data_IF_615645404924
#
_entry.id   IF_615645404924
#
_cell.length_a   1.000
_cell.length_b   1.000
_cell.length_c   1.000
_cell.angle_alpha   90.00
_cell.angle_beta   90.00
_cell.angle_gamma   90.00
#
_symmetry.space_group_name_H-M   'P 1'
#
loop_
_entity.id
_entity.type
_entity.pdbx_description
1 polymer ?
2 non-polymer ?
3 non-polymer ?
4 non-polymer ?
5 water ?
#
# COMPACT_ATOMS: atom_id res chain seq x y z
N UNK A 39 -19.43 14.52 8.06
CA UNK A 39 -19.05 14.26 6.64
C UNK A 39 -17.63 14.63 6.24
N UNK A 40 -16.79 15.01 7.20
CA UNK A 40 -15.40 15.32 6.96
C UNK A 40 -14.45 14.51 7.83
N UNK A 41 -14.96 13.72 8.79
CA UNK A 41 -14.05 13.03 9.70
C UNK A 41 -13.34 11.86 9.02
N UNK A 42 -12.16 11.57 9.54
CA UNK A 42 -11.37 10.46 9.05
C UNK A 42 -12.03 9.12 9.31
N UNK A 43 -11.86 8.18 8.36
CA UNK A 43 -12.35 6.83 8.55
C UNK A 43 -11.22 5.87 8.87
N UNK A 44 -11.30 5.23 10.04
CA UNK A 44 -10.26 4.35 10.52
C UNK A 44 -10.44 2.90 10.15
N UNK A 45 -11.33 2.64 9.19
CA UNK A 45 -11.43 1.33 8.55
C UNK A 45 -11.07 1.45 7.07
N UNK A 46 -10.43 2.56 6.71
CA UNK A 46 -9.98 2.82 5.34
C UNK A 46 -8.46 2.94 5.35
N UNK A 47 -7.79 2.05 4.60
CA UNK A 47 -6.35 1.87 4.64
C UNK A 47 -5.79 2.22 3.28
N UNK A 48 -4.90 3.20 3.23
CA UNK A 48 -4.35 3.65 1.98
C UNK A 48 -2.86 3.26 1.89
N UNK A 49 -2.52 2.48 0.85
CA UNK A 49 -1.14 1.97 0.73
C UNK A 49 -0.18 3.10 0.34
N UNK A 50 0.86 3.26 1.17
CA UNK A 50 1.76 4.38 1.11
C UNK A 50 3.21 3.87 0.97
N UNK A 51 3.94 4.55 0.10
CA UNK A 51 5.31 4.17 -0.27
C UNK A 51 6.27 5.28 0.18
N UNK A 52 7.31 4.89 0.92
CA UNK A 52 8.27 5.86 1.51
C UNK A 52 9.66 5.76 0.90
N UNK A 53 9.70 5.33 -0.36
CA UNK A 53 10.96 4.96 -1.00
C UNK A 53 11.49 6.05 -1.96
N UNK A 54 10.85 7.22 -1.97
CA UNK A 54 11.26 8.31 -2.85
C UNK A 54 12.33 9.16 -2.18
N UNK A 55 13.30 9.63 -2.96
CA UNK A 55 14.27 10.57 -2.48
C UNK A 55 14.31 11.86 -3.26
N UNK A 56 14.91 12.87 -2.66
CA UNK A 56 15.22 14.12 -3.37
C UNK A 56 16.63 14.59 -3.07
N UNK A 57 17.15 15.47 -3.93
CA UNK A 57 18.44 16.08 -3.67
C UNK A 57 18.41 16.85 -2.33
N UNK A 58 17.28 17.50 -2.02
CA UNK A 58 17.20 18.34 -0.82
C UNK A 58 17.51 17.56 0.48
N UNK A 59 16.97 16.35 0.55
CA UNK A 59 17.08 15.54 1.77
C UNK A 59 18.10 14.42 1.65
N UNK A 60 17.92 13.57 0.66
CA UNK A 60 18.70 12.36 0.47
C UNK A 60 20.00 12.57 -0.31
N UNK A 61 20.08 13.66 -1.06
CA UNK A 61 21.16 13.90 -2.02
C UNK A 61 21.04 13.13 -3.33
N UNK A 62 19.91 12.47 -3.55
CA UNK A 62 19.68 11.64 -4.72
C UNK A 62 18.17 11.50 -4.92
N UNK A 63 17.76 11.43 -6.17
CA UNK A 63 16.37 11.21 -6.53
C UNK A 63 15.98 9.70 -6.62
N UNK A 64 16.06 9.05 -5.48
CA UNK A 64 15.78 7.63 -5.35
C UNK A 64 14.34 7.32 -5.80
N UNK A 65 14.19 6.21 -6.52
CA UNK A 65 12.93 5.71 -7.09
C UNK A 65 12.38 6.54 -8.24
N UNK A 66 12.55 7.86 -8.22
CA UNK A 66 12.26 8.63 -9.44
C UNK A 66 13.15 8.15 -10.58
N UNK A 67 14.39 7.77 -10.21
CA UNK A 67 15.27 6.98 -11.05
C UNK A 67 15.03 5.50 -10.76
N UNK A 68 14.91 4.68 -11.80
CA UNK A 68 14.53 3.28 -11.61
C UNK A 68 14.94 2.46 -12.81
N UNK A 69 15.43 1.25 -12.56
CA UNK A 69 15.74 0.31 -13.62
C UNK A 69 14.47 -0.06 -14.37
N UNK A 70 14.58 -0.18 -15.70
CA UNK A 70 13.50 -0.72 -16.49
C UNK A 70 13.59 -2.27 -16.40
N UNK A 71 12.43 -2.88 -16.15
CA UNK A 71 12.38 -4.32 -15.93
C UNK A 71 12.47 -5.05 -17.27
N UNK A 72 13.29 -6.12 -17.33
CA UNK A 72 13.30 -6.90 -18.56
C UNK A 72 11.97 -7.61 -18.75
N UNK A 73 11.65 -7.91 -20.01
CA UNK A 73 10.43 -8.65 -20.37
C UNK A 73 10.61 -10.13 -19.98
N UNK A 74 9.74 -10.65 -19.08
CA UNK A 74 9.73 -12.08 -18.79
C UNK A 74 9.16 -12.90 -19.97
N UNK A 79 19.29 -11.55 -24.15
CA UNK A 79 20.31 -10.57 -23.76
C UNK A 79 19.83 -9.11 -23.80
N UNK A 80 18.75 -8.83 -23.06
CA UNK A 80 18.18 -7.47 -23.04
C UNK A 80 19.01 -6.54 -22.17
N UNK A 81 19.25 -5.34 -22.68
CA UNK A 81 19.76 -4.23 -21.88
C UNK A 81 18.63 -3.20 -21.86
N UNK A 82 17.63 -3.39 -20.97
CA UNK A 82 16.46 -2.52 -20.99
C UNK A 82 16.76 -1.08 -20.58
N UNK A 83 17.83 -0.89 -19.81
CA UNK A 83 18.23 0.45 -19.41
C UNK A 83 17.57 0.91 -18.13
N UNK A 84 17.72 2.20 -17.87
CA UNK A 84 17.26 2.81 -16.62
C UNK A 84 16.64 4.18 -16.88
N UNK A 85 15.57 4.47 -16.16
CA UNK A 85 14.98 5.79 -16.14
C UNK A 85 15.85 6.63 -15.18
N UNK A 86 16.36 7.81 -15.62
CA UNK A 86 17.38 8.47 -14.79
C UNK A 86 16.89 9.36 -13.65
N UNK A 87 15.57 9.59 -13.55
CA UNK A 87 15.05 10.42 -12.46
C UNK A 87 15.43 11.87 -12.59
N UNK A 88 15.63 12.34 -13.82
CA UNK A 88 15.81 13.75 -14.09
C UNK A 88 14.45 14.44 -14.04
N UNK A 89 14.45 15.77 -14.08
CA UNK A 89 13.19 16.51 -14.14
C UNK A 89 12.31 16.02 -15.30
N UNK A 90 12.96 15.73 -16.42
CA UNK A 90 12.24 15.36 -17.64
C UNK A 90 11.81 13.92 -17.70
N UNK A 91 12.55 13.02 -17.03
CA UNK A 91 12.33 11.58 -17.18
C UNK A 91 12.35 10.89 -15.82
N UNK A 92 11.15 10.66 -15.31
CA UNK A 92 10.96 9.99 -14.03
C UNK A 92 10.28 8.64 -14.24
N UNK A 93 10.36 7.78 -13.24
CA UNK A 93 9.86 6.41 -13.33
C UNK A 93 8.36 6.30 -13.02
N UNK A 94 7.56 7.04 -13.78
CA UNK A 94 6.11 7.01 -13.71
C UNK A 94 5.57 7.47 -15.07
N UNK A 95 4.38 7.02 -15.39
CA UNK A 95 3.63 7.53 -16.53
C UNK A 95 2.91 8.85 -16.22
N UNK A 96 2.83 9.20 -14.92
CA UNK A 96 2.24 10.47 -14.44
C UNK A 96 3.35 11.32 -13.79
N UNK A 97 3.01 12.55 -13.41
CA UNK A 97 3.99 13.47 -12.87
C UNK A 97 3.42 14.10 -11.56
N UNK A 98 4.11 13.93 -10.42
CA UNK A 98 3.57 14.41 -9.15
C UNK A 98 3.44 15.94 -9.11
N UNK A 99 2.33 16.43 -8.53
CA UNK A 99 2.20 17.85 -8.21
C UNK A 99 3.35 18.34 -7.33
N UNK A 100 3.80 17.48 -6.41
CA UNK A 100 4.90 17.83 -5.50
C UNK A 100 6.28 17.64 -6.07
N UNK A 101 6.38 17.20 -7.34
CA UNK A 101 7.66 17.01 -8.00
C UNK A 101 8.39 15.77 -7.52
N UNK A 102 9.71 15.74 -7.71
CA UNK A 102 10.56 14.61 -7.36
C UNK A 102 10.91 14.74 -5.87
N UNK A 103 9.93 14.40 -5.05
CA UNK A 103 10.00 14.66 -3.62
C UNK A 103 10.75 13.57 -2.86
N UNK A 104 11.19 13.93 -1.66
CA UNK A 104 11.75 12.97 -0.71
C UNK A 104 10.71 12.55 0.31
N UNK A 105 10.62 11.23 0.51
CA UNK A 105 9.81 10.64 1.58
C UNK A 105 10.35 10.96 2.96
N UNK A 106 11.57 11.50 3.03
CA UNK A 106 12.19 11.92 4.28
C UNK A 106 12.15 13.43 4.49
N UNK A 107 11.41 14.15 3.66
CA UNK A 107 11.30 15.61 3.75
C UNK A 107 10.10 15.91 4.65
N UNK A 108 10.34 16.41 5.87
CA UNK A 108 9.20 16.63 6.77
C UNK A 108 8.14 17.56 6.17
N UNK A 109 8.53 18.47 5.27
CA UNK A 109 7.56 19.39 4.72
C UNK A 109 6.68 18.69 3.66
N UNK A 110 7.25 17.71 2.97
CA UNK A 110 6.45 16.86 2.06
C UNK A 110 5.48 16.02 2.88
N UNK A 111 5.97 15.45 3.99
CA UNK A 111 5.13 14.61 4.80
C UNK A 111 3.94 15.35 5.35
N UNK A 112 4.17 16.59 5.81
CA UNK A 112 3.08 17.45 6.24
C UNK A 112 1.97 17.56 5.17
N UNK A 113 2.40 17.84 3.96
CA UNK A 113 1.49 17.98 2.82
C UNK A 113 0.76 16.66 2.53
N UNK A 114 1.49 15.53 2.57
CA UNK A 114 0.83 14.24 2.44
C UNK A 114 -0.26 13.99 3.49
N UNK A 115 0.01 14.35 4.74
CA UNK A 115 -0.98 14.15 5.79
C UNK A 115 -2.21 15.05 5.56
N UNK A 116 -2.01 16.26 5.05
CA UNK A 116 -3.14 17.10 4.69
C UNK A 116 -3.93 16.46 3.56
N UNK A 117 -3.25 15.79 2.62
CA UNK A 117 -3.95 15.05 1.56
C UNK A 117 -4.79 13.89 2.09
N UNK A 118 -4.23 13.13 3.03
CA UNK A 118 -4.99 12.07 3.72
C UNK A 118 -6.24 12.64 4.40
N UNK A 119 -6.09 13.78 5.07
CA UNK A 119 -7.27 14.43 5.68
C UNK A 119 -8.30 14.78 4.60
N UNK A 120 -7.87 15.35 3.47
CA UNK A 120 -8.82 15.67 2.37
C UNK A 120 -9.55 14.42 1.88
N UNK A 121 -8.83 13.30 1.81
CA UNK A 121 -9.37 12.03 1.28
C UNK A 121 -10.18 11.27 2.32
N UNK A 122 -10.09 11.70 3.59
CA UNK A 122 -10.75 11.04 4.72
C UNK A 122 -10.24 9.65 5.03
N UNK A 123 -9.03 9.37 4.58
CA UNK A 123 -8.40 8.08 4.79
C UNK A 123 -7.62 8.08 6.10
N UNK A 124 -8.16 7.39 7.10
CA UNK A 124 -7.60 7.46 8.42
C UNK A 124 -6.39 6.60 8.71
N UNK A 125 -6.09 5.63 7.84
CA UNK A 125 -4.94 4.74 8.06
C UNK A 125 -4.01 4.72 6.86
N UNK A 126 -2.74 4.98 7.16
CA UNK A 126 -1.65 4.96 6.22
C UNK A 126 -1.01 3.58 6.39
N UNK A 127 -1.04 2.79 5.31
CA UNK A 127 -0.50 1.41 5.36
C UNK A 127 0.89 1.44 4.69
N UNK A 128 1.89 1.53 5.55
CA UNK A 128 3.25 1.85 5.14
C UNK A 128 4.03 0.65 4.66
N UNK A 129 4.50 0.70 3.40
CA UNK A 129 5.41 -0.32 2.87
C UNK A 129 6.58 -0.49 3.82
N UNK A 130 6.99 -1.74 4.02
CA UNK A 130 8.09 -2.01 4.94
C UNK A 130 8.94 -3.15 4.42
N UNK A 131 10.20 -2.81 4.15
CA UNK A 131 11.14 -3.66 3.42
C UNK A 131 12.27 -4.22 4.27
N UNK A 132 12.23 -4.01 5.57
CA UNK A 132 13.27 -4.50 6.46
C UNK A 132 14.68 -4.09 5.98
N UNK A 133 14.83 -2.80 5.69
CA UNK A 133 16.10 -2.31 5.15
C UNK A 133 17.20 -2.31 6.20
N UNK A 134 16.83 -2.22 7.50
CA UNK A 134 17.83 -2.23 8.61
C UNK A 134 18.88 -1.16 8.41
N UNK A 135 18.42 0.04 8.11
CA UNK A 135 19.32 1.18 7.92
C UNK A 135 18.73 2.38 8.59
N UNK A 136 19.62 3.26 8.98
CA UNK A 136 19.30 4.53 9.62
C UNK A 136 18.22 5.32 8.90
N UNK A 137 18.29 5.34 7.56
CA UNK A 137 17.36 6.14 6.79
C UNK A 137 15.94 5.61 6.91
N UNK A 138 15.78 4.28 6.93
CA UNK A 138 14.46 3.67 7.15
C UNK A 138 13.90 4.05 8.51
N UNK A 139 14.72 3.94 9.55
CA UNK A 139 14.27 4.23 10.90
C UNK A 139 13.88 5.72 10.99
N UNK A 140 14.67 6.59 10.38
CA UNK A 140 14.36 8.03 10.41
C UNK A 140 13.02 8.32 9.75
N UNK A 141 12.85 7.79 8.57
CA UNK A 141 11.63 8.01 7.79
C UNK A 141 10.38 7.52 8.54
N UNK A 142 10.45 6.34 9.12
CA UNK A 142 9.28 5.80 9.81
C UNK A 142 8.90 6.74 10.96
N UNK A 143 9.89 7.21 11.71
CA UNK A 143 9.60 8.12 12.79
C UNK A 143 9.00 9.42 12.31
N UNK A 144 9.53 9.95 11.22
CA UNK A 144 8.97 11.20 10.67
C UNK A 144 7.52 11.02 10.21
N UNK A 145 7.23 9.89 9.59
CA UNK A 145 5.89 9.59 9.07
C UNK A 145 4.92 9.46 10.25
N UNK A 146 5.33 8.73 11.28
CA UNK A 146 4.48 8.64 12.47
C UNK A 146 4.21 10.01 13.08
N UNK A 147 5.26 10.82 13.23
CA UNK A 147 5.11 12.16 13.82
C UNK A 147 4.18 13.05 12.97
N UNK A 148 4.37 13.04 11.65
CA UNK A 148 3.52 13.85 10.78
C UNK A 148 2.06 13.38 10.82
N UNK A 149 1.87 12.07 10.77
CA UNK A 149 0.54 11.47 10.84
C UNK A 149 -0.20 11.88 12.11
N UNK A 150 0.50 11.86 13.25
CA UNK A 150 -0.19 12.13 14.51
C UNK A 150 -0.73 13.56 14.59
N UNK A 151 -0.04 14.50 13.93
CA UNK A 151 -0.48 15.90 13.93
C UNK A 151 -1.86 16.06 13.31
N UNK A 152 -2.24 15.12 12.43
CA UNK A 152 -3.51 15.16 11.72
C UNK A 152 -4.47 14.03 12.14
N UNK A 153 -4.13 13.31 13.22
CA UNK A 153 -4.92 12.20 13.74
C UNK A 153 -4.96 10.98 12.79
N UNK A 154 -3.99 10.91 11.90
CA UNK A 154 -3.88 9.75 11.02
C UNK A 154 -3.12 8.65 11.74
N UNK A 155 -3.51 7.42 11.46
CA UNK A 155 -2.85 6.24 12.02
C UNK A 155 -1.99 5.55 10.99
N UNK A 156 -1.01 4.79 11.48
CA UNK A 156 -0.05 4.08 10.64
C UNK A 156 -0.05 2.61 11.02
N UNK A 157 -0.20 1.78 10.00
CA UNK A 157 0.08 0.35 10.13
C UNK A 157 1.11 -0.04 9.08
N UNK A 158 1.64 -1.27 9.19
CA UNK A 158 2.69 -1.72 8.26
C UNK A 158 2.21 -2.76 7.26
N UNK A 159 2.75 -2.61 6.06
CA UNK A 159 2.54 -3.48 4.93
C UNK A 159 3.85 -4.26 4.72
N UNK A 160 3.87 -5.50 5.20
CA UNK A 160 5.09 -6.28 5.27
C UNK A 160 5.38 -6.90 3.90
N UNK A 161 6.47 -6.41 3.32
CA UNK A 161 6.83 -6.74 1.97
C UNK A 161 7.68 -8.01 1.92
N UNK A 162 7.84 -8.57 0.71
CA UNK A 162 8.65 -9.80 0.56
C UNK A 162 10.14 -9.50 0.49
N UNK A 163 10.68 -9.17 1.64
CA UNK A 163 12.09 -8.88 1.79
C UNK A 163 12.93 -10.16 1.70
N UNK A 164 14.24 -10.02 1.48
CA UNK A 164 15.05 -11.22 1.27
C UNK A 164 15.01 -12.20 2.43
N UNK A 165 14.78 -13.47 2.10
CA UNK A 165 14.74 -14.57 3.07
C UNK A 165 13.63 -14.41 4.11
N UNK A 166 12.57 -13.67 3.78
CA UNK A 166 11.46 -13.56 4.69
C UNK A 166 10.93 -14.95 5.03
N UNK A 167 10.63 -15.17 6.30
CA UNK A 167 10.10 -16.45 6.78
C UNK A 167 9.38 -16.16 8.08
N UNK A 168 8.69 -17.14 8.64
CA UNK A 168 7.87 -16.83 9.82
C UNK A 168 8.67 -16.46 11.05
N UNK A 169 9.90 -16.95 11.15
CA UNK A 169 10.73 -16.60 12.31
C UNK A 169 11.21 -15.16 12.28
N UNK A 170 11.82 -14.75 11.16
CA UNK A 170 12.20 -13.36 11.07
C UNK A 170 10.98 -12.44 10.99
N UNK A 171 9.84 -12.91 10.47
CA UNK A 171 8.61 -12.09 10.56
C UNK A 171 8.22 -11.86 12.00
N UNK A 172 8.27 -12.93 12.80
CA UNK A 172 7.96 -12.73 14.21
C UNK A 172 8.88 -11.71 14.84
N UNK A 173 10.19 -11.86 14.58
CA UNK A 173 11.20 -10.97 15.15
C UNK A 173 10.95 -9.52 14.72
N UNK A 174 10.54 -9.35 13.46
CA UNK A 174 10.24 -8.02 12.93
C UNK A 174 8.94 -7.43 13.45
N UNK A 175 7.93 -8.27 13.66
CA UNK A 175 6.67 -7.83 14.27
C UNK A 175 6.97 -7.36 15.70
N UNK A 176 7.77 -8.15 16.44
CA UNK A 176 8.18 -7.75 17.79
C UNK A 176 8.93 -6.41 17.74
N UNK A 177 9.88 -6.29 16.82
CA UNK A 177 10.64 -5.06 16.66
C UNK A 177 9.74 -3.86 16.40
N UNK A 178 8.83 -4.01 15.46
CA UNK A 178 7.97 -2.88 15.10
C UNK A 178 7.03 -2.49 16.22
N UNK A 179 6.45 -3.48 16.89
CA UNK A 179 5.59 -3.20 18.02
C UNK A 179 6.38 -2.57 19.19
N UNK A 180 7.56 -3.10 19.47
CA UNK A 180 8.41 -2.55 20.54
C UNK A 180 8.83 -1.11 20.24
N UNK A 181 9.26 -0.86 19.00
CA UNK A 181 9.78 0.45 18.63
C UNK A 181 8.68 1.49 18.52
N UNK A 182 7.56 1.08 17.88
CA UNK A 182 6.55 2.05 17.47
C UNK A 182 5.19 1.91 18.11
N UNK A 183 4.99 0.83 18.88
CA UNK A 183 3.68 0.51 19.43
C UNK A 183 3.13 1.53 20.39
N UNK A 184 4.03 2.26 21.06
CA UNK A 184 3.61 3.33 21.98
C UNK A 184 3.50 4.70 21.30
N UNK A 185 3.83 4.78 20.01
CA UNK A 185 3.65 6.04 19.33
C UNK A 185 2.16 6.27 19.19
N UNK A 186 1.69 7.51 19.43
CA UNK A 186 0.25 7.75 19.37
C UNK A 186 -0.40 7.51 18.00
N UNK A 187 0.39 7.58 16.92
CA UNK A 187 -0.16 7.30 15.58
C UNK A 187 -0.18 5.82 15.22
N UNK A 188 0.42 4.96 16.03
CA UNK A 188 0.40 3.53 15.69
C UNK A 188 -1.04 2.96 15.74
N UNK A 189 -1.43 2.36 14.64
CA UNK A 189 -2.80 1.87 14.51
C UNK A 189 -3.10 0.64 15.37
N UNK A 190 -4.26 0.64 16.02
CA UNK A 190 -4.83 -0.58 16.57
C UNK A 190 -6.32 -0.67 16.27
N UNK A 191 -6.79 -1.89 16.01
CA UNK A 191 -8.22 -2.20 15.84
C UNK A 191 -8.61 -3.10 17.01
N UNK A 192 -9.56 -2.66 17.83
CA UNK A 192 -9.96 -3.38 19.04
C UNK A 192 -8.77 -3.89 19.87
N UNK A 193 -7.77 -3.03 20.02
CA UNK A 193 -6.60 -3.33 20.82
C UNK A 193 -5.43 -4.01 20.11
N UNK A 194 -5.62 -4.42 18.86
CA UNK A 194 -4.59 -5.18 18.15
C UNK A 194 -3.98 -4.37 17.03
N UNK A 195 -2.65 -4.40 16.90
CA UNK A 195 -2.05 -3.90 15.68
C UNK A 195 -2.58 -4.69 14.47
N UNK A 196 -2.43 -4.11 13.29
CA UNK A 196 -2.83 -4.78 12.03
C UNK A 196 -1.65 -4.71 11.06
N UNK A 197 -1.37 -5.84 10.42
CA UNK A 197 -0.36 -5.93 9.38
C UNK A 197 -0.98 -6.50 8.12
N UNK A 198 -0.66 -5.90 6.98
CA UNK A 198 -0.95 -6.52 5.67
C UNK A 198 0.32 -7.27 5.27
N UNK A 199 0.15 -8.46 4.69
CA UNK A 199 1.29 -9.30 4.28
C UNK A 199 1.26 -9.47 2.76
N UNK A 200 2.13 -8.74 2.04
CA UNK A 200 2.17 -8.86 0.60
C UNK A 200 2.81 -10.19 0.22
N UNK A 201 2.29 -10.80 -0.85
CA UNK A 201 2.75 -12.09 -1.38
C UNK A 201 2.87 -13.14 -0.26
N UNK A 202 1.87 -13.15 0.61
CA UNK A 202 1.79 -14.16 1.67
C UNK A 202 1.78 -15.60 1.16
N UNK A 203 1.36 -15.79 -0.09
CA UNK A 203 1.40 -17.11 -0.72
C UNK A 203 2.82 -17.67 -0.92
N UNK A 204 3.83 -16.80 -0.86
CA UNK A 204 5.20 -17.28 -0.95
C UNK A 204 5.63 -18.08 0.26
N UNK A 205 4.79 -18.15 1.31
CA UNK A 205 5.08 -18.89 2.52
C UNK A 205 3.97 -19.93 2.75
N UNK A 206 4.36 -21.18 2.93
CA UNK A 206 3.44 -22.28 3.08
C UNK A 206 2.53 -22.12 4.31
N UNK A 207 1.27 -22.56 4.21
CA UNK A 207 0.42 -22.55 5.40
C UNK A 207 0.98 -23.30 6.62
N UNK A 208 1.72 -24.39 6.38
CA UNK A 208 2.33 -25.10 7.51
C UNK A 208 3.33 -24.20 8.27
N UNK A 209 3.99 -23.28 7.57
CA UNK A 209 4.84 -22.30 8.25
C UNK A 209 4.02 -21.20 8.92
N UNK A 210 3.04 -20.65 8.22
CA UNK A 210 2.16 -19.64 8.81
C UNK A 210 1.52 -20.13 10.12
N UNK A 211 1.09 -21.40 10.17
CA UNK A 211 0.44 -21.98 11.35
C UNK A 211 1.30 -21.83 12.61
N UNK A 212 2.61 -21.94 12.44
CA UNK A 212 3.53 -21.86 13.57
C UNK A 212 3.50 -20.48 14.23
N UNK A 213 3.23 -19.46 13.43
CA UNK A 213 3.17 -18.08 13.88
C UNK A 213 1.76 -17.65 14.28
N UNK A 214 0.75 -18.18 13.59
CA UNK A 214 -0.61 -17.63 13.64
C UNK A 214 -1.66 -18.53 14.26
N UNK A 215 -1.44 -19.83 14.37
CA UNK A 215 -2.35 -20.66 15.15
C UNK A 215 -2.12 -20.36 16.63
N UNK A 216 -3.18 -20.40 17.45
CA UNK A 216 -2.96 -20.21 18.88
C UNK A 216 -2.04 -21.27 19.52
N UNK A 217 -1.95 -22.45 18.90
CA UNK A 217 -1.05 -23.49 19.34
C UNK A 217 0.29 -23.53 18.64
N UNK A 218 0.55 -22.56 17.76
CA UNK A 218 1.74 -22.61 16.96
C UNK A 218 3.01 -22.50 17.77
N UNK A 219 4.05 -23.20 17.29
CA UNK A 219 5.35 -23.26 17.92
C UNK A 219 5.95 -21.90 18.30
N UNK A 220 5.69 -20.89 17.46
CA UNK A 220 6.19 -19.53 17.72
C UNK A 220 5.02 -18.53 17.67
N UNK A 221 3.92 -18.93 18.26
CA UNK A 221 2.69 -18.14 18.09
C UNK A 221 2.86 -16.71 18.62
N UNK A 222 2.17 -15.77 17.95
CA UNK A 222 1.94 -14.45 18.51
C UNK A 222 0.61 -14.37 19.22
N UNK A 223 -0.25 -15.37 19.05
CA UNK A 223 -1.60 -15.32 19.66
C UNK A 223 -1.48 -15.34 21.17
N UNK A 224 -2.24 -14.46 21.82
CA UNK A 224 -2.28 -14.35 23.28
C UNK A 224 -1.00 -13.77 23.89
N UNK A 225 -0.08 -13.29 23.06
CA UNK A 225 1.15 -12.66 23.51
C UNK A 225 1.02 -11.15 23.41
N UNK A 226 2.02 -10.46 23.97
CA UNK A 226 2.09 -9.01 23.84
C UNK A 226 2.15 -8.52 22.38
N UNK A 227 2.48 -9.44 21.47
CA UNK A 227 2.70 -9.13 20.06
C UNK A 227 1.58 -9.63 19.16
N UNK A 228 0.44 -10.01 19.74
CA UNK A 228 -0.69 -10.45 18.92
C UNK A 228 -1.14 -9.30 18.04
N UNK A 229 -1.58 -9.64 16.83
CA UNK A 229 -1.94 -8.68 15.81
C UNK A 229 -2.93 -9.30 14.83
N UNK A 230 -3.68 -8.43 14.14
CA UNK A 230 -4.49 -8.86 13.00
C UNK A 230 -3.57 -9.00 11.79
N UNK A 231 -3.54 -10.19 11.21
CA UNK A 231 -2.65 -10.50 10.12
C UNK A 231 -3.53 -10.73 8.88
N UNK A 232 -3.35 -9.86 7.89
CA UNK A 232 -4.18 -9.81 6.69
C UNK A 232 -3.37 -10.29 5.49
N UNK A 233 -3.69 -11.50 5.02
CA UNK A 233 -2.97 -12.09 3.92
C UNK A 233 -3.51 -11.71 2.56
N UNK A 234 -2.72 -11.92 1.54
CA UNK A 234 -3.09 -11.53 0.19
C UNK A 234 -3.84 -12.68 -0.51
N UNK A 235 -5.13 -12.51 -0.76
CA UNK A 235 -5.92 -13.45 -1.56
C UNK A 235 -5.66 -13.19 -3.03
N UNK A 236 -5.03 -14.14 -3.71
CA UNK A 236 -4.72 -14.00 -5.15
C UNK A 236 -5.68 -14.78 -6.03
N UNK A 237 -5.53 -16.10 -6.05
CA UNK A 237 -6.17 -16.95 -7.04
C UNK A 237 -7.58 -17.50 -6.66
N UNK A 238 -7.96 -18.65 -7.21
CA UNK A 238 -9.33 -19.12 -7.10
C UNK A 238 -9.66 -19.60 -5.68
N UNK A 239 -10.95 -19.66 -5.33
CA UNK A 239 -11.37 -20.13 -4.00
C UNK A 239 -10.88 -21.54 -3.66
N UNK A 240 -10.80 -22.42 -4.65
CA UNK A 240 -10.34 -23.79 -4.36
C UNK A 240 -8.94 -23.82 -3.72
N UNK A 241 -8.09 -22.87 -4.11
CA UNK A 241 -6.76 -22.71 -3.56
C UNK A 241 -6.77 -21.79 -2.33
N UNK A 242 -7.45 -20.64 -2.42
CA UNK A 242 -7.31 -19.60 -1.39
C UNK A 242 -8.09 -19.91 -0.12
N UNK A 243 -9.23 -20.57 -0.21
CA UNK A 243 -10.01 -20.85 1.00
C UNK A 243 -9.19 -21.72 1.98
N UNK A 244 -8.67 -22.89 1.52
CA UNK A 244 -7.90 -23.66 2.47
C UNK A 244 -6.59 -22.99 2.89
N UNK A 245 -5.97 -22.22 2.00
CA UNK A 245 -4.75 -21.50 2.34
C UNK A 245 -5.01 -20.58 3.55
N UNK A 246 -6.03 -19.72 3.44
CA UNK A 246 -6.31 -18.74 4.47
C UNK A 246 -6.70 -19.40 5.78
N UNK A 247 -7.48 -20.47 5.71
CA UNK A 247 -7.88 -21.19 6.93
C UNK A 247 -6.69 -21.89 7.57
N UNK A 248 -5.90 -22.59 6.76
CA UNK A 248 -4.76 -23.38 7.29
C UNK A 248 -3.61 -22.50 7.75
N UNK A 249 -3.49 -21.30 7.18
CA UNK A 249 -2.48 -20.30 7.61
C UNK A 249 -2.86 -19.54 8.85
N UNK A 250 -4.14 -19.57 9.21
CA UNK A 250 -4.64 -18.86 10.38
C UNK A 250 -4.56 -17.34 10.27
N UNK A 251 -4.64 -16.82 9.05
CA UNK A 251 -4.79 -15.36 8.89
C UNK A 251 -6.08 -14.88 9.54
N UNK A 252 -6.06 -13.65 10.03
CA UNK A 252 -7.27 -13.03 10.53
C UNK A 252 -8.16 -12.48 9.45
N UNK A 253 -7.62 -12.30 8.25
CA UNK A 253 -8.34 -11.72 7.15
C UNK A 253 -7.54 -11.74 5.89
N UNK A 254 -8.05 -11.07 4.87
CA UNK A 254 -7.40 -11.06 3.58
C UNK A 254 -7.73 -9.78 2.82
N UNK A 255 -6.80 -9.41 1.96
CA UNK A 255 -6.93 -8.25 1.06
C UNK A 255 -6.55 -8.70 -0.33
N UNK A 256 -6.71 -7.83 -1.32
CA UNK A 256 -6.54 -8.25 -2.74
C UNK A 256 -5.45 -7.47 -3.45
N UNK A 257 -5.10 -6.28 -2.92
CA UNK A 257 -4.07 -5.33 -3.40
C UNK A 257 -4.25 -4.76 -4.80
N UNK A 258 -4.34 -5.59 -5.83
CA UNK A 258 -4.10 -5.08 -7.19
C UNK A 258 -5.18 -4.08 -7.62
N UNK A 259 -4.72 -2.92 -8.14
CA UNK A 259 -5.61 -1.88 -8.58
C UNK A 259 -6.25 -2.21 -9.93
N UNK A 260 -5.66 -3.16 -10.68
CA UNK A 260 -6.14 -3.53 -12.02
C UNK A 260 -7.16 -4.65 -11.97
N UNK A 261 -8.41 -4.31 -12.33
CA UNK A 261 -9.47 -5.29 -12.26
C UNK A 261 -9.12 -6.48 -13.15
N UNK A 262 -9.37 -7.68 -12.64
CA UNK A 262 -9.16 -8.89 -13.39
C UNK A 262 -7.75 -9.40 -13.43
N UNK A 263 -6.80 -8.70 -12.80
CA UNK A 263 -5.42 -9.15 -12.76
C UNK A 263 -5.31 -10.51 -12.06
N UNK A 264 -6.06 -10.68 -10.98
CA UNK A 264 -6.21 -11.93 -10.30
C UNK A 264 -7.70 -12.16 -10.04
N UNK A 265 -8.03 -13.37 -9.63
CA UNK A 265 -9.38 -13.68 -9.15
C UNK A 265 -9.78 -12.68 -8.06
N UNK A 266 -8.85 -12.48 -7.11
CA UNK A 266 -9.15 -11.63 -5.99
C UNK A 266 -9.37 -10.16 -6.33
N UNK A 267 -8.73 -9.70 -7.40
CA UNK A 267 -8.88 -8.32 -7.85
C UNK A 267 -9.93 -8.20 -8.97
N UNK A 268 -10.86 -9.16 -9.05
CA UNK A 268 -11.98 -9.11 -9.96
C UNK A 268 -13.21 -8.80 -9.13
N UNK A 269 -13.73 -7.54 -9.19
CA UNK A 269 -14.74 -7.16 -8.19
C UNK A 269 -16.06 -7.91 -8.20
N UNK A 270 -16.46 -8.50 -9.32
CA UNK A 270 -17.65 -9.36 -9.30
C UNK A 270 -17.50 -10.61 -8.40
N UNK A 271 -16.29 -10.94 -7.95
CA UNK A 271 -16.11 -12.00 -6.94
C UNK A 271 -16.23 -11.54 -5.50
N UNK A 272 -16.36 -10.23 -5.26
CA UNK A 272 -16.29 -9.73 -3.91
C UNK A 272 -17.48 -10.09 -3.01
N UNK A 273 -18.69 -10.12 -3.55
CA UNK A 273 -19.84 -10.56 -2.76
C UNK A 273 -19.62 -11.97 -2.17
N UNK A 274 -19.17 -12.89 -3.01
CA UNK A 274 -18.97 -14.26 -2.57
C UNK A 274 -17.77 -14.36 -1.62
N UNK A 275 -16.74 -13.56 -1.87
CA UNK A 275 -15.56 -13.54 -0.97
C UNK A 275 -15.95 -13.02 0.40
N UNK A 276 -16.81 -12.00 0.43
CA UNK A 276 -17.28 -11.48 1.72
C UNK A 276 -18.15 -12.51 2.45
N UNK A 277 -19.02 -13.20 1.71
CA UNK A 277 -19.87 -14.23 2.29
C UNK A 277 -19.00 -15.30 2.95
N UNK A 278 -17.98 -15.76 2.24
CA UNK A 278 -17.07 -16.78 2.79
C UNK A 278 -16.33 -16.24 4.03
N UNK A 279 -15.85 -15.00 3.94
CA UNK A 279 -15.16 -14.37 5.07
C UNK A 279 -16.05 -14.35 6.33
N UNK A 280 -17.29 -13.88 6.16
CA UNK A 280 -18.21 -13.79 7.31
C UNK A 280 -18.50 -15.18 7.89
N UNK A 281 -18.68 -16.18 7.02
CA UNK A 281 -18.93 -17.57 7.44
C UNK A 281 -17.74 -18.14 8.23
N UNK A 282 -16.55 -17.64 7.96
CA UNK A 282 -15.31 -18.21 8.54
C UNK A 282 -14.59 -17.30 9.53
N UNK A 283 -15.26 -16.23 9.97
CA UNK A 283 -14.72 -15.30 10.96
C UNK A 283 -13.49 -14.55 10.48
N UNK A 284 -13.42 -14.26 9.18
CA UNK A 284 -12.29 -13.56 8.59
C UNK A 284 -12.70 -12.14 8.18
N UNK A 285 -11.75 -11.22 8.26
CA UNK A 285 -11.94 -9.83 7.86
C UNK A 285 -11.52 -9.66 6.39
N UNK A 286 -12.44 -9.31 5.51
CA UNK A 286 -12.14 -9.07 4.10
C UNK A 286 -11.97 -7.58 3.90
N UNK A 287 -10.80 -7.20 3.37
CA UNK A 287 -10.43 -5.82 3.09
C UNK A 287 -10.11 -5.68 1.58
N UNK A 288 -11.15 -5.63 0.74
CA UNK A 288 -10.87 -5.49 -0.69
C UNK A 288 -10.07 -4.24 -0.99
N UNK A 289 -9.24 -4.33 -2.03
CA UNK A 289 -8.44 -3.20 -2.46
C UNK A 289 -9.04 -2.57 -3.73
N UNK A 290 -9.21 -1.27 -3.67
CA UNK A 290 -9.74 -0.50 -4.78
C UNK A 290 -8.70 0.52 -5.23
N UNK A 291 -8.70 0.82 -6.52
CA UNK A 291 -7.78 1.84 -7.01
C UNK A 291 -8.32 2.57 -8.21
N UNK A 292 -7.67 3.66 -8.61
CA UNK A 292 -8.22 4.56 -9.61
C UNK A 292 -7.83 4.23 -11.04
N UNK A 293 -6.91 3.29 -11.21
CA UNK A 293 -6.37 2.95 -12.53
C UNK A 293 -5.08 2.20 -12.36
N UNK A 294 -4.45 1.83 -13.47
CA UNK A 294 -3.16 1.16 -13.44
C UNK A 294 -2.44 1.43 -14.75
N UNK A 295 -1.17 1.80 -14.66
CA UNK A 295 -0.30 1.82 -15.83
C UNK A 295 1.13 1.90 -15.36
N UNK A 296 1.96 0.97 -15.84
CA UNK A 296 3.35 0.90 -15.39
C UNK A 296 4.33 0.75 -16.54
N UNK A 297 3.93 1.20 -17.73
CA UNK A 297 4.71 0.93 -18.89
C UNK A 297 6.01 1.74 -19.02
N UNK A 298 6.23 2.78 -18.20
CA UNK A 298 7.56 3.43 -18.19
C UNK A 298 8.60 2.43 -17.65
N UNK A 299 8.27 1.71 -16.59
CA UNK A 299 9.20 0.75 -16.00
C UNK A 299 9.02 -0.69 -16.46
N UNK A 300 7.83 -1.00 -16.99
CA UNK A 300 7.52 -2.33 -17.54
C UNK A 300 6.88 -2.17 -18.93
N UNK A 301 7.69 -1.80 -19.95
CA UNK A 301 7.11 -1.46 -21.28
C UNK A 301 6.30 -2.58 -21.94
N UNK A 302 6.60 -3.81 -21.55
CA UNK A 302 5.95 -5.05 -22.02
C UNK A 302 4.63 -5.37 -21.29
N UNK A 303 4.24 -4.55 -20.30
CA UNK A 303 3.11 -4.87 -19.42
C UNK A 303 1.83 -4.12 -19.75
N UNK A 304 1.68 -3.74 -21.01
CA UNK A 304 0.52 -2.96 -21.42
C UNK A 304 -0.84 -3.61 -21.23
N UNK A 305 -0.91 -4.95 -21.20
CA UNK A 305 -2.21 -5.62 -21.02
C UNK A 305 -2.84 -5.33 -19.65
N UNK A 306 -2.03 -4.90 -18.69
CA UNK A 306 -2.53 -4.62 -17.34
C UNK A 306 -3.03 -3.18 -17.21
N UNK A 307 -2.84 -2.37 -18.23
CA UNK A 307 -3.35 -0.96 -18.19
C UNK A 307 -4.85 -0.92 -17.95
N UNK A 308 -5.23 -0.12 -16.96
CA UNK A 308 -6.65 0.20 -16.72
C UNK A 308 -6.77 1.72 -16.74
N UNK A 309 -7.58 2.20 -17.66
CA UNK A 309 -7.75 3.65 -17.89
C UNK A 309 -8.62 4.28 -16.79
N UNK A 310 -8.31 5.52 -16.42
CA UNK A 310 -9.04 6.16 -15.31
C UNK A 310 -10.41 6.71 -15.66
N UNK A 311 -10.62 7.01 -16.94
CA UNK A 311 -11.91 7.54 -17.43
C UNK A 311 -12.51 8.64 -16.54
N UNK A 312 -11.66 9.61 -16.24
CA UNK A 312 -12.08 10.80 -15.48
C UNK A 312 -12.74 10.42 -14.15
N UNK A 313 -12.28 9.31 -13.58
CA UNK A 313 -12.81 8.87 -12.26
C UNK A 313 -13.80 7.73 -12.31
N UNK A 314 -14.32 7.39 -13.50
CA UNK A 314 -15.41 6.39 -13.56
C UNK A 314 -14.90 4.99 -13.20
N UNK A 315 -13.64 4.70 -13.52
CA UNK A 315 -13.03 3.40 -13.12
C UNK A 315 -12.95 3.30 -11.57
N UNK A 316 -12.45 4.33 -10.93
CA UNK A 316 -12.40 4.35 -9.48
C UNK A 316 -13.77 4.19 -8.87
N UNK A 317 -14.72 4.98 -9.37
CA UNK A 317 -16.12 4.91 -8.90
C UNK A 317 -16.66 3.46 -8.95
N UNK A 318 -16.46 2.79 -10.08
CA UNK A 318 -16.95 1.44 -10.26
C UNK A 318 -16.35 0.47 -9.28
N UNK A 319 -15.04 0.60 -9.06
CA UNK A 319 -14.37 -0.32 -8.14
C UNK A 319 -14.77 -0.09 -6.68
N UNK A 320 -14.84 1.18 -6.30
CA UNK A 320 -15.23 1.53 -4.93
C UNK A 320 -16.67 1.13 -4.66
N UNK A 321 -17.57 1.36 -5.62
CA UNK A 321 -18.98 0.96 -5.49
C UNK A 321 -19.09 -0.54 -5.25
N UNK A 322 -18.31 -1.32 -5.98
CA UNK A 322 -18.37 -2.79 -5.82
C UNK A 322 -17.90 -3.23 -4.44
N UNK A 323 -16.86 -2.58 -3.90
CA UNK A 323 -16.42 -2.90 -2.55
C UNK A 323 -17.53 -2.61 -1.52
N UNK A 324 -18.16 -1.46 -1.65
CA UNK A 324 -19.20 -1.08 -0.68
C UNK A 324 -20.41 -1.99 -0.80
N UNK A 325 -20.79 -2.32 -2.03
CA UNK A 325 -21.94 -3.17 -2.28
C UNK A 325 -21.73 -4.60 -1.76
N UNK A 326 -20.46 -5.04 -1.67
CA UNK A 326 -20.14 -6.36 -1.13
C UNK A 326 -20.42 -6.44 0.37
N UNK A 327 -20.54 -5.31 1.05
CA UNK A 327 -20.92 -5.30 2.45
C UNK A 327 -19.75 -5.45 3.42
N UNK A 328 -18.57 -5.08 2.97
CA UNK A 328 -17.34 -5.25 3.76
C UNK A 328 -17.26 -4.22 4.88
N UNK A 329 -16.46 -4.55 5.88
CA UNK A 329 -16.24 -3.75 7.08
C UNK A 329 -15.00 -2.84 7.00
N UNK A 330 -14.19 -3.01 5.96
CA UNK A 330 -12.96 -2.27 5.80
C UNK A 330 -12.58 -2.29 4.34
N UNK A 331 -11.95 -1.21 3.89
CA UNK A 331 -11.53 -1.08 2.48
C UNK A 331 -10.08 -0.61 2.43
N UNK A 332 -9.30 -1.12 1.47
CA UNK A 332 -7.94 -0.64 1.27
C UNK A 332 -7.86 0.00 -0.11
N UNK A 333 -7.02 1.00 -0.21
CA UNK A 333 -6.85 1.79 -1.43
C UNK A 333 -5.44 1.63 -1.97
N UNK A 334 -5.36 1.14 -3.21
CA UNK A 334 -4.12 0.96 -3.95
C UNK A 334 -4.13 2.03 -5.03
N UNK A 335 -3.48 3.17 -4.82
CA UNK A 335 -2.54 3.47 -3.74
C UNK A 335 -2.53 4.95 -3.46
N UNK A 336 -1.90 5.36 -2.34
CA UNK A 336 -1.65 6.81 -2.20
C UNK A 336 -0.66 7.24 -3.29
N UNK A 337 0.47 6.52 -3.41
CA UNK A 337 1.62 7.04 -4.13
C UNK A 337 2.53 5.95 -4.69
N UNK A 338 1.96 4.88 -5.26
CA UNK A 338 2.76 3.94 -6.07
C UNK A 338 2.78 4.52 -7.50
N UNK A 339 3.65 5.51 -7.69
CA UNK A 339 3.76 6.24 -8.94
C UNK A 339 4.25 5.36 -10.07
N UNK A 340 5.02 4.33 -9.76
CA UNK A 340 5.53 3.44 -10.81
C UNK A 340 4.38 2.69 -11.47
N UNK A 341 3.35 2.32 -10.68
CA UNK A 341 2.23 1.54 -11.15
C UNK A 341 1.05 2.36 -11.61
N UNK A 342 1.16 3.68 -11.47
CA UNK A 342 0.11 4.57 -11.92
C UNK A 342 -1.21 4.36 -11.23
N UNK A 343 -1.15 3.88 -9.97
CA UNK A 343 -2.35 3.66 -9.19
C UNK A 343 -2.60 4.77 -8.16
N UNK A 344 -1.78 5.81 -8.19
CA UNK A 344 -1.78 6.80 -7.10
C UNK A 344 -3.04 7.67 -7.12
N UNK A 345 -3.53 8.00 -5.94
CA UNK A 345 -4.53 9.07 -5.77
C UNK A 345 -3.87 10.43 -5.43
N UNK A 346 -2.57 10.42 -5.12
CA UNK A 346 -1.84 11.65 -4.84
C UNK A 346 -1.94 12.60 -6.06
N UNK A 347 -2.10 13.91 -5.85
CA UNK A 347 -2.19 14.83 -6.98
C UNK A 347 -1.04 14.74 -8.00
N UNK A 348 -1.45 14.73 -9.27
CA UNK A 348 -0.61 14.70 -10.45
C UNK A 348 -0.95 15.91 -11.29
N UNK A 349 0.02 16.39 -12.06
CA UNK A 349 -0.18 17.57 -12.91
C UNK A 349 0.21 17.29 -14.35
N UNK A 350 -0.37 18.05 -15.28
CA UNK A 350 0.10 17.91 -16.66
C UNK A 350 1.60 18.24 -16.79
N UNK A 351 2.32 17.48 -17.60
CA UNK A 351 3.72 17.78 -17.84
C UNK A 351 4.15 17.13 -19.13
N UNK A 352 4.78 17.93 -19.99
CA UNK A 352 5.37 17.44 -21.23
C UNK A 352 6.80 17.91 -21.17
N UNK A 353 7.70 16.97 -21.36
CA UNK A 353 9.11 17.29 -21.34
C UNK A 353 9.65 16.90 -22.67
N UNK A 354 10.90 17.27 -22.86
CA UNK A 354 11.60 16.85 -24.05
C UNK A 354 11.68 15.31 -24.16
N UNK A 355 11.59 14.58 -23.04
CA UNK A 355 11.76 13.11 -23.02
C UNK A 355 10.50 12.23 -23.00
N UNK A 356 9.38 12.78 -22.54
CA UNK A 356 8.16 11.98 -22.36
C UNK A 356 6.96 12.93 -22.22
N UNK A 357 5.82 12.55 -22.77
CA UNK A 357 4.56 13.26 -22.53
C UNK A 357 3.80 12.45 -21.48
N UNK A 358 3.67 13.00 -20.28
CA UNK A 358 3.09 12.28 -19.15
C UNK A 358 1.57 12.27 -19.29
N UNK A 359 0.97 11.24 -18.71
CA UNK A 359 -0.47 11.21 -18.48
C UNK A 359 -0.78 12.17 -17.34
N UNK A 360 -2.05 12.51 -17.20
CA UNK A 360 -2.49 13.45 -16.16
C UNK A 360 -3.96 13.18 -15.87
N UNK A 361 -4.56 13.98 -14.99
CA UNK A 361 -5.94 13.74 -14.58
C UNK A 361 -6.97 14.45 -15.42
N UNK A 362 -6.50 15.23 -16.37
CA UNK A 362 -7.45 16.17 -17.04
C UNK A 362 -8.38 15.25 -17.74
N UNK A 363 -9.69 15.48 -17.66
CA UNK A 363 -10.44 16.73 -17.34
C UNK A 363 -10.73 17.02 -15.88
N UNK A 364 -10.13 16.25 -15.00
CA UNK A 364 -10.26 16.49 -13.55
C UNK A 364 -9.08 17.31 -13.06
N UNK A 365 -9.27 18.02 -11.96
CA UNK A 365 -8.21 18.79 -11.32
C UNK A 365 -7.21 17.87 -10.57
N UNK A 366 -6.02 18.38 -10.24
CA UNK A 366 -5.00 17.52 -9.62
C UNK A 366 -5.44 16.82 -8.33
N UNK A 367 -6.30 17.45 -7.52
CA UNK A 367 -6.78 16.85 -6.27
C UNK A 367 -8.07 16.05 -6.38
N UNK A 368 -8.49 15.77 -7.62
CA UNK A 368 -9.76 15.12 -7.83
C UNK A 368 -9.84 13.75 -7.15
N UNK A 369 -8.75 12.97 -7.23
CA UNK A 369 -8.82 11.62 -6.64
C UNK A 369 -8.83 11.67 -5.11
N UNK A 370 -8.27 12.72 -4.50
CA UNK A 370 -8.44 12.94 -3.07
C UNK A 370 -9.89 13.24 -2.72
N UNK A 371 -10.49 14.22 -3.43
CA UNK A 371 -11.88 14.54 -3.09
C UNK A 371 -12.83 13.41 -3.45
N UNK A 372 -12.55 12.66 -4.50
CA UNK A 372 -13.43 11.53 -4.85
C UNK A 372 -13.29 10.39 -3.84
N UNK A 373 -12.09 10.22 -3.30
CA UNK A 373 -11.95 9.30 -2.20
C UNK A 373 -12.81 9.71 -1.01
N UNK A 374 -12.82 11.00 -0.69
CA UNK A 374 -13.65 11.46 0.42
C UNK A 374 -15.13 11.18 0.18
N UNK A 375 -15.58 11.34 -1.07
CA UNK A 375 -16.95 10.98 -1.46
C UNK A 375 -17.24 9.52 -1.15
N UNK A 376 -16.35 8.62 -1.58
CA UNK A 376 -16.56 7.19 -1.35
C UNK A 376 -16.41 6.76 0.08
N UNK A 377 -15.52 7.41 0.83
CA UNK A 377 -15.46 7.15 2.27
C UNK A 377 -16.81 7.45 2.91
N UNK A 378 -17.42 8.57 2.52
CA UNK A 378 -18.77 8.88 3.03
C UNK A 378 -19.80 7.80 2.70
N UNK A 379 -19.79 7.34 1.44
CA UNK A 379 -20.72 6.26 1.04
C UNK A 379 -20.44 4.97 1.79
N UNK A 380 -19.17 4.67 2.03
CA UNK A 380 -18.77 3.51 2.81
C UNK A 380 -19.30 3.63 4.24
N UNK A 381 -19.13 4.80 4.84
CA UNK A 381 -19.63 5.03 6.21
C UNK A 381 -21.12 4.93 6.32
N UNK A 382 -21.80 5.35 5.26
CA UNK A 382 -23.25 5.21 5.20
C UNK A 382 -23.68 3.74 5.31
N UNK A 383 -22.84 2.84 4.78
CA UNK A 383 -23.08 1.39 4.73
C UNK A 383 -22.63 0.60 5.95
N UNK A 384 -21.92 1.23 6.90
CA UNK A 384 -21.32 0.48 8.02
C UNK A 384 -22.40 0.06 9.03
#
# INVERSE_FOLDING_TARGET
>A
MGSSHHHHHHSSGLVPRGSHMDDNNPSNSENNGGNNNLGTELDYDTFCFYYDWYGSEAIDGQYRHWAHAIAPDPNGGSGQNPGTIPGTQESIASNFYPQLGRYSSSDPNILTKHMDMFVMARTGVLALTWWNEQDETEAKRIGLILDAADKKKIKVCFHLEPYPSRNVQNLRENIVKLITRYGNHPAFYRKDGKPLFFIYDSYLIEPSEWEKLLSPGGSITIRNTAYDALMIGLWTSSPTVQRPFILNAHFDGFYTYFAATGFTYGSTPTNWVSMQKWAKENGKIFIPSVGPGYIDTRIRPWNGSVIRTRTDGQYYDAMYRKAIEAGVSAISITSFNEWHQGSQIEPAVPYTSSEFTYLDYENREPDYYLTRTAYWVGKFRESKQ
#
